data_IF_656782586235
#
_entry.id   IF_656782586235
#
_cell.length_a   1.000
_cell.length_b   1.000
_cell.length_c   1.000
_cell.angle_alpha   90.00
_cell.angle_beta   90.00
_cell.angle_gamma   90.00
#
_symmetry.space_group_name_H-M   'P 1'
#
loop_
_entity.id
_entity.type
_entity.pdbx_description
1 polymer ?
#
# COMPACT_ATOMS: atom_id res chain seq x y z
N UNK A 1 12.79 3.21 10.51
CA UNK A 1 13.68 4.45 9.89
C UNK A 1 13.96 3.33 8.91
N UNK A 2 14.55 3.96 7.64
CA UNK A 2 15.55 3.25 6.72
C UNK A 2 16.51 3.08 7.31
N UNK A 3 17.62 4.39 8.02
CA UNK A 3 18.20 3.77 8.75
C UNK A 3 18.42 2.82 9.83
N UNK A 4 17.52 2.46 10.19
CA UNK A 4 17.18 1.36 11.23
C UNK A 4 18.51 0.41 11.42
N UNK A 5 19.53 0.13 12.19
CA UNK A 5 20.09 -0.76 12.49
C UNK A 5 19.82 -2.20 12.16
N UNK A 6 18.97 -2.32 13.19
CA UNK A 6 18.51 -3.72 13.05
C UNK A 6 17.85 -4.32 11.52
N UNK A 7 17.01 -3.36 10.65
CA UNK A 7 16.33 -3.43 9.60
C UNK A 7 17.54 -3.41 8.11
N UNK A 8 18.96 -2.64 8.55
CA UNK A 8 20.05 -2.79 7.47
C UNK A 8 20.83 -4.04 8.05
N UNK A 9 20.81 -4.48 8.89
CA UNK A 9 21.78 -5.62 9.15
C UNK A 9 20.79 -7.21 8.55
N UNK A 10 19.91 -6.82 8.83
CA UNK A 10 18.87 -7.98 8.08
C UNK A 10 18.64 -7.92 6.82
N UNK A 11 18.62 -7.35 6.13
CA UNK A 11 18.64 -6.78 4.48
C UNK A 11 19.81 -7.02 4.07
N UNK A 12 21.06 -7.33 4.74
CA UNK A 12 22.03 -7.46 4.54
C UNK A 12 22.12 -9.52 4.77
N UNK A 13 22.11 -9.42 5.76
CA UNK A 13 21.50 -10.93 5.64
C UNK A 13 21.31 -11.39 4.99
N UNK A 14 19.91 -10.98 4.50
CA UNK A 14 18.91 -11.81 3.37
C UNK A 14 19.71 -12.13 2.05
N UNK A 15 20.49 -10.75 1.87
CA UNK A 15 21.43 -10.88 0.38
C UNK A 15 22.84 -11.66 0.46
N UNK A 16 23.43 -11.32 2.00
CA UNK A 16 24.58 -12.88 1.90
C UNK A 16 23.64 -14.12 1.58
N UNK A 17 22.31 -14.36 2.61
CA UNK A 17 21.54 -15.70 1.89
C UNK A 17 21.59 -15.83 0.35
N UNK A 18 20.89 -14.95 -0.38
CA UNK A 18 20.77 -15.33 -1.65
C UNK A 18 22.20 -15.48 -2.24
N UNK A 19 23.25 -14.61 -2.00
CA UNK A 19 24.72 -14.94 -2.70
C UNK A 19 24.93 -15.90 -2.45
N UNK A 20 24.54 -17.14 -1.44
CA UNK A 20 25.03 -18.23 -1.12
C UNK A 20 24.54 -19.34 -1.70
N UNK A 21 23.28 -18.90 -2.37
CA UNK A 21 22.31 -19.37 -3.56
C UNK A 21 20.88 -20.02 -2.68
N UNK A 22 20.56 -19.39 -1.43
CA UNK A 22 19.53 -19.75 -0.60
C UNK A 22 18.42 -19.24 -1.23
N UNK A 23 17.23 -19.98 -1.58
CA UNK A 23 15.73 -19.42 -1.65
C UNK A 23 15.64 -18.19 -0.27
N UNK A 24 14.55 -17.51 -0.93
CA UNK A 24 14.43 -16.27 -0.24
C UNK A 24 14.24 -15.01 -1.35
N UNK A 25 13.83 -14.19 -0.14
CA UNK A 25 13.60 -12.71 -0.61
C UNK A 25 15.37 -12.01 -0.99
N UNK A 26 15.56 -11.19 -1.52
CA UNK A 26 16.39 -9.96 -1.11
C UNK A 26 16.29 -8.61 0.11
N UNK A 27 17.11 -8.24 0.39
CA UNK A 27 16.91 -7.24 1.52
C UNK A 27 16.29 -6.05 1.25
N UNK A 28 16.50 -5.73 -0.20
CA UNK A 28 15.42 -4.71 -0.89
C UNK A 28 14.09 -5.20 -1.38
N UNK A 29 13.66 -6.39 -1.44
CA UNK A 29 12.32 -7.21 -1.51
C UNK A 29 11.87 -7.57 -0.13
N UNK A 30 12.70 -7.62 0.85
CA UNK A 30 12.49 -7.28 2.03
C UNK A 30 11.53 -6.18 3.04
N UNK A 31 12.61 -5.30 2.49
CA UNK A 31 12.03 -3.56 2.28
C UNK A 31 10.69 -3.38 2.13
N UNK A 32 10.48 -3.93 0.26
CA UNK A 32 9.00 -3.48 0.34
C UNK A 32 8.12 -3.81 0.58
N UNK A 33 8.41 -5.73 0.78
CA UNK A 33 7.25 -6.61 1.66
C UNK A 33 6.61 -5.45 2.98
N UNK A 34 8.04 -5.07 3.12
CA UNK A 34 7.62 -4.73 5.08
C UNK A 34 6.92 -3.37 4.69
N UNK A 35 7.02 -2.69 3.87
CA UNK A 35 6.44 -1.51 3.53
C UNK A 35 5.06 -1.34 2.90
N UNK A 36 4.94 -2.39 1.82
CA UNK A 36 3.37 -2.72 2.06
C UNK A 36 2.98 -3.15 2.65
N UNK A 37 3.01 -4.80 3.95
CA UNK A 37 2.62 -4.64 4.57
C UNK A 37 1.86 -3.80 5.52
N UNK A 38 2.52 -2.89 5.94
CA UNK A 38 2.34 -1.48 6.62
C UNK A 38 1.07 -0.37 6.17
N UNK A 39 1.35 -0.49 4.38
CA UNK A 39 0.25 0.26 4.14
C UNK A 39 -0.91 -0.57 4.28
N UNK A 40 -1.55 -1.83 3.68
CA UNK A 40 -2.44 -2.98 3.73
C UNK A 40 -2.99 -2.95 4.97
N UNK A 41 -2.46 -2.92 5.90
CA UNK A 41 -2.26 -2.62 7.37
C UNK A 41 -3.28 -1.77 7.57
N UNK A 42 -2.38 -0.28 7.44
CA UNK A 42 -3.42 0.92 7.44
C UNK A 42 -5.16 0.88 7.09
N UNK A 43 -4.56 0.61 5.61
CA UNK A 43 -5.63 0.28 4.51
C UNK A 43 -7.37 -0.09 5.33
N UNK A 44 -6.57 -1.31 5.86
CA UNK A 44 -7.55 -2.72 6.71
C UNK A 44 -7.63 -1.60 8.07
N UNK A 45 -7.50 -0.83 8.51
CA UNK A 45 -7.69 0.27 9.71
C UNK A 45 -9.28 0.93 9.08
N UNK A 46 -9.17 1.23 7.73
CA UNK A 46 -9.97 2.83 7.23
C UNK A 46 -11.30 1.63 7.14
N UNK A 47 -11.57 0.65 6.96
CA UNK A 47 -13.15 0.21 6.84
C UNK A 47 -12.68 -1.14 7.83
N UNK A 48 -13.54 -1.05 8.25
CA UNK A 48 -13.41 -1.82 9.68
C UNK A 48 -15.06 -3.00 9.25
N UNK A 49 -16.08 -3.01 8.55
CA UNK A 49 -17.24 -3.69 8.43
C UNK A 49 -17.88 -3.53 7.22
N UNK A 50 -19.49 -3.65 6.60
CA UNK A 50 -19.75 -3.84 5.72
C UNK A 50 -20.38 -2.54 5.47
N UNK A 51 -21.04 -1.70 6.42
CA UNK A 51 -21.38 -0.24 6.93
C UNK A 51 -20.44 0.53 6.33
N UNK A 52 -19.19 -0.06 6.74
CA UNK A 52 -17.95 1.27 6.36
C UNK A 52 -17.42 1.64 5.39
N UNK A 53 -17.06 3.15 5.37
CA UNK A 53 -16.62 3.55 3.61
C UNK A 53 -15.42 4.73 4.19
N UNK A 54 -14.75 4.79 3.41
CA UNK A 54 -13.15 5.07 3.55
C UNK A 54 -12.95 5.85 2.03
N UNK A 55 -12.11 6.67 1.82
CA UNK A 55 -11.64 7.18 0.92
C UNK A 55 -10.18 6.79 1.12
N UNK A 56 -9.14 6.33 0.18
CA UNK A 56 -7.89 6.12 0.09
C UNK A 56 -7.58 6.45 -1.08
N UNK A 57 -6.24 7.29 -0.67
CA UNK A 57 -5.32 7.98 -1.83
C UNK A 57 -3.85 7.73 -1.74
N UNK A 58 -2.88 6.55 -2.97
CA UNK A 58 -2.03 6.36 -2.38
C UNK A 58 -1.24 7.31 -3.39
N UNK A 59 -1.03 8.59 -2.68
CA UNK A 59 -0.06 9.54 -3.06
C UNK A 59 1.28 9.13 -3.41
N UNK A 60 2.03 7.93 -4.50
CA UNK A 60 3.02 7.61 -5.13
C UNK A 60 2.71 7.61 -5.77
N UNK A 61 3.84 7.87 -7.33
CA UNK A 61 4.35 7.25 -8.57
C UNK A 61 4.52 5.72 -8.57
N UNK A 62 5.55 5.11 -7.54
CA UNK A 62 5.81 4.21 -7.56
C UNK A 62 4.42 3.03 -7.31
N UNK A 63 3.20 3.86 -7.07
CA UNK A 63 1.62 2.37 -6.83
C UNK A 63 1.28 2.45 -8.49
N UNK A 64 2.29 3.17 -9.13
CA UNK A 64 1.59 2.85 -11.14
C UNK A 64 2.68 1.82 -11.37
N UNK A 65 3.61 1.34 -10.90
CA UNK A 65 4.64 0.31 -11.21
C UNK A 65 3.89 -1.33 -10.91
N UNK A 66 3.78 -1.86 -11.99
CA UNK A 66 3.67 -3.15 -11.87
C UNK A 66 3.97 -4.06 -10.47
N UNK A 67 5.47 -4.28 -10.23
CA UNK A 67 6.12 -4.14 -9.50
C UNK A 67 5.11 -4.29 -7.78
N UNK A 68 5.02 -2.74 -7.76
CA UNK A 68 4.26 -2.56 -6.56
C UNK A 68 2.94 -2.49 -6.33
N UNK A 69 1.91 -2.46 -7.32
CA UNK A 69 0.74 -2.54 -7.88
C UNK A 69 0.21 -3.94 -7.12
N UNK A 70 1.21 -4.74 -7.65
CA UNK A 70 0.89 -6.09 -6.92
C UNK A 70 1.00 -6.33 -5.68
N UNK A 71 1.40 -5.38 -4.69
CA UNK A 71 1.83 -5.60 -3.50
C UNK A 71 0.16 -4.75 -2.97
N UNK A 72 -0.20 -4.39 -3.31
CA UNK A 72 -1.63 -3.56 -2.82
C UNK A 72 -2.33 -4.74 -2.68
N UNK A 73 -3.34 -5.14 -1.21
CA UNK A 73 -4.66 -5.88 -1.39
C UNK A 73 -5.66 -6.11 -2.91
N UNK A 74 -5.61 -7.54 -2.87
CA UNK A 74 -6.12 -7.44 -4.48
C UNK A 74 -7.95 -6.45 -4.61
N UNK A 75 -8.61 -6.44 -3.60
CA UNK A 75 -9.70 -5.89 -3.09
C UNK A 75 -9.74 -4.31 -3.45
N UNK A 76 -8.58 -4.19 -3.26
CA UNK A 76 -8.08 -1.99 -3.17
C UNK A 76 -7.76 -2.36 -4.69
N UNK A 77 -7.32 -2.99 -5.03
CA UNK A 77 -6.34 -2.93 -6.32
C UNK A 77 -7.46 -2.54 -7.59
N UNK A 78 -8.82 -3.57 -7.75
CA UNK A 78 -9.83 -3.88 -8.38
C UNK A 78 -10.88 -2.51 -8.62
N UNK A 79 -10.58 -1.72 -7.09
CA UNK A 79 -11.26 -0.36 -7.26
C UNK A 79 -10.34 0.91 -7.14
N UNK A 80 -8.61 0.72 -7.25
CA UNK A 80 -8.03 1.88 -7.88
C UNK A 80 -7.94 2.25 -9.00
N UNK A 81 -7.88 3.50 -9.47
CA UNK A 81 -7.86 4.26 -10.41
C UNK A 81 -6.81 5.44 -10.17
N UNK A 82 -5.78 5.51 -11.16
CA UNK A 82 -4.83 6.42 -11.56
C UNK A 82 -5.77 7.78 -12.09
N UNK A 83 -5.07 9.09 -11.20
CA UNK A 83 -6.04 9.96 -11.34
C UNK A 83 -5.56 11.35 -11.21
N UNK A 84 -5.27 12.09 -12.21
CA UNK A 84 -4.85 13.95 -11.59
C UNK A 84 -5.75 14.23 -10.51
N UNK A 85 -5.13 14.95 -9.89
CA UNK A 85 -5.02 15.54 -8.77
C UNK A 85 -6.58 16.21 -8.49
N UNK A 86 -6.92 17.34 -9.39
CA UNK A 86 -8.22 17.76 -9.59
C UNK A 86 -9.46 16.46 -9.96
N UNK A 87 -8.99 15.44 -10.45
CA UNK A 87 -9.93 14.71 -10.98
C UNK A 87 -10.43 13.84 -9.25
N UNK A 88 -9.30 13.56 -8.76
CA UNK A 88 -9.28 12.96 -7.71
C UNK A 88 -10.32 13.56 -6.25
N UNK A 89 -9.71 14.78 -6.13
CA UNK A 89 -10.35 15.95 -5.20
C UNK A 89 -11.64 15.77 -5.34
N UNK A 90 -12.61 16.09 -7.14
CA UNK A 90 -13.64 16.30 -7.01
C UNK A 90 -14.43 15.24 -6.74
N UNK A 91 -13.87 14.11 -7.16
CA UNK A 91 -14.34 12.67 -6.83
C UNK A 91 -14.84 12.46 -5.33
N UNK A 92 -13.52 12.31 -4.72
CA UNK A 92 -13.73 12.29 -3.27
C UNK A 92 -14.73 13.35 -2.67
N UNK A 93 -14.87 15.24 -3.14
CA UNK A 93 -15.89 15.66 -2.39
C UNK A 93 -17.58 14.59 -2.72
N UNK A 94 -17.72 14.30 -4.73
CA UNK A 94 -19.15 13.84 -4.50
C UNK A 94 -18.83 12.64 -3.39
N UNK A 95 -18.52 11.48 -3.19
CA UNK A 95 -18.50 10.27 -2.72
C UNK A 95 -18.44 10.83 -0.98
N UNK A 96 -17.84 11.92 -0.39
CA UNK A 96 -18.55 11.92 0.81
C UNK A 96 -19.72 12.50 0.48
N UNK A 97 -20.41 13.24 -0.18
CA UNK A 97 -20.82 14.08 -0.30
C UNK A 97 -22.19 12.78 -0.03
N UNK A 98 -22.37 11.90 -1.13
CA UNK A 98 -23.64 10.58 -1.43
C UNK A 98 -23.44 10.40 -0.39
N UNK A 99 -22.18 9.86 0.45
CA UNK A 99 -22.66 8.66 1.67
C UNK A 99 -22.51 9.66 3.13
N UNK A 100 -22.54 11.14 3.04
CA UNK A 100 -22.82 11.43 4.21
C UNK A 100 -24.08 11.51 4.28
N UNK A 101 -25.12 12.29 3.26
CA UNK A 101 -26.31 12.31 3.10
C UNK A 101 -27.37 10.91 3.37
N UNK A 102 -26.83 10.21 2.89
CA UNK A 102 -27.17 8.50 2.88
C UNK A 102 -27.35 8.19 4.33
N UNK A 103 -26.78 8.67 5.84
CA UNK A 103 -26.34 8.37 6.91
C UNK A 103 -28.40 8.59 7.70
N UNK A 104 -28.96 8.33 8.09
CA UNK A 104 -30.12 7.86 8.56
C UNK A 104 -29.79 8.58 10.09
#
# INVERSE_FOLDING_TARGET
NASDLALLEKMKFLDACRARGEPGLTGRDYYTARCMKAVNQCVGRSIRHADDWAGVLLLDHRYAQAGINTMVSHWLREEAAEAQFKDAERDLRLFFAARGAARP
#
